data_IF_534579880256
#
_entry.id   IF_534579880256
#
_cell.length_a   1.000
_cell.length_b   1.000
_cell.length_c   1.000
_cell.angle_alpha   90.00
_cell.angle_beta   90.00
_cell.angle_gamma   90.00
#
_symmetry.space_group_name_H-M   'P 1'
#
loop_
_entity.id
_entity.type
_entity.pdbx_description
1 polymer ?
#
# COMPACT_ATOMS: atom_id res chain seq x y z
N UNK A 1 -12.12 -30.91 -6.62
CA UNK A 1 -10.93 -29.91 -7.51
C UNK A 1 -10.90 -28.47 -6.85
N UNK A 2 -9.27 -27.80 -6.66
CA UNK A 2 -9.63 -26.30 -5.96
C UNK A 2 -9.97 -25.53 -6.82
N UNK A 3 -10.11 -24.57 -6.01
CA UNK A 3 -10.71 -23.47 -6.61
C UNK A 3 -10.93 -22.27 -5.81
N UNK A 4 -10.56 -20.98 -6.18
CA UNK A 4 -10.27 -19.64 -5.26
C UNK A 4 -11.21 -18.76 -6.08
N UNK A 5 -11.84 -17.96 -5.28
CA UNK A 5 -12.87 -16.82 -4.90
C UNK A 5 -11.96 -15.71 -4.84
N UNK A 6 -11.57 -14.93 -6.08
CA UNK A 6 -10.55 -13.83 -5.79
C UNK A 6 -11.15 -12.49 -5.26
N UNK A 7 -10.11 -11.60 -4.79
CA UNK A 7 -10.71 -10.56 -4.01
C UNK A 7 -11.36 -9.45 -5.21
N UNK A 8 -10.60 -9.88 -6.27
CA UNK A 8 -11.57 -8.38 -7.76
C UNK A 8 -12.55 -9.47 -7.86
N UNK A 9 -13.04 -10.65 -7.67
CA UNK A 9 -14.56 -10.74 -7.54
C UNK A 9 -15.45 -10.52 -6.69
N UNK A 10 -14.54 -10.49 -5.01
CA UNK A 10 -15.36 -9.28 -3.97
C UNK A 10 -15.70 -8.64 -4.25
N UNK A 11 -14.78 -7.41 -4.85
CA UNK A 11 -14.97 -6.15 -5.41
C UNK A 11 -16.16 -5.66 -6.32
N UNK A 12 -15.86 -6.65 -7.55
CA UNK A 12 -16.78 -6.37 -8.36
C UNK A 12 -18.11 -7.10 -7.75
N UNK A 13 -18.77 -7.69 -6.78
CA UNK A 13 -19.91 -7.64 -6.37
C UNK A 13 -20.74 -6.76 -5.68
N UNK A 14 -19.81 -6.21 -4.75
CA UNK A 14 -19.69 -5.03 -4.09
C UNK A 14 -19.91 -3.18 -5.22
N UNK A 15 -19.67 -3.24 -6.07
CA UNK A 15 -19.88 -2.43 -6.98
C UNK A 15 -20.99 -2.53 -7.70
N UNK A 16 -21.18 -3.76 -8.17
CA UNK A 16 -22.64 -3.58 -9.13
C UNK A 16 -23.52 -3.66 -7.74
N UNK A 17 -23.50 -3.75 -6.40
CA UNK A 17 -24.53 -3.54 -5.12
C UNK A 17 -24.81 -2.45 -5.19
N UNK A 18 -23.89 -1.41 -5.20
CA UNK A 18 -23.84 -0.04 -4.90
C UNK A 18 -24.55 0.59 -6.23
N UNK A 19 -23.99 -0.01 -7.26
CA UNK A 19 -24.84 0.66 -8.05
C UNK A 19 -25.67 0.26 -8.91
N UNK A 20 -26.75 -0.87 -8.16
CA UNK A 20 -28.18 -1.00 -7.76
C UNK A 20 -28.85 -0.07 -6.97
N UNK A 21 -28.23 0.66 -6.17
CA UNK A 21 -28.99 1.62 -5.58
C UNK A 21 -29.44 2.99 -6.65
N UNK A 22 -28.71 2.92 -7.28
CA UNK A 22 -28.82 3.97 -8.71
C UNK A 22 -30.48 3.58 -9.56
N UNK A 23 -30.32 2.19 -9.74
CA UNK A 23 -31.07 1.48 -10.95
C UNK A 23 -32.48 0.97 -9.84
N UNK A 24 -32.31 0.50 -8.73
CA UNK A 24 -33.47 0.02 -8.12
C UNK A 24 -33.77 0.96 -6.91
N UNK A 25 -34.96 1.11 -6.89
CA UNK A 25 -35.49 1.98 -5.36
C UNK A 25 -35.18 0.63 -3.93
N UNK A 26 -34.15 0.79 -3.04
CA UNK A 26 -33.69 0.06 -2.17
C UNK A 26 -34.27 1.10 -0.72
N UNK A 27 -35.38 0.35 -0.25
CA UNK A 27 -35.67 1.47 1.21
C UNK A 27 -35.57 0.75 2.38
N UNK A 28 -34.56 1.36 3.75
CA UNK A 28 -34.76 0.76 5.04
C UNK A 28 -36.53 0.94 5.46
N UNK A 29 -36.58 0.31 6.17
CA UNK A 29 -38.43 -0.06 6.70
C UNK A 29 -38.25 0.00 7.98
N UNK A 30 -39.06 0.84 8.57
CA UNK A 30 -39.19 0.58 10.22
C UNK A 30 -40.93 -0.19 10.55
N UNK A 31 -41.08 -0.66 11.42
CA UNK A 31 -42.57 -1.43 11.60
C UNK A 31 -42.28 -1.68 13.00
N UNK A 32 -43.46 -2.82 13.50
CA UNK A 32 -44.41 -3.37 14.05
C UNK A 32 -44.39 -2.59 15.77
N UNK A 33 -45.66 -1.70 15.48
CA UNK A 33 -45.96 -0.82 16.68
C UNK A 33 -46.40 -1.22 17.69
N UNK A 34 -46.90 -2.55 17.48
CA UNK A 34 -47.49 -3.25 18.57
C UNK A 34 -46.54 -4.11 19.48
N UNK A 35 -47.01 -4.61 20.85
CA UNK A 35 -45.86 -5.46 21.85
C UNK A 35 -45.96 -7.04 21.18
N UNK A 36 -44.75 -6.99 21.22
CA UNK A 36 -44.39 -8.69 21.50
C UNK A 36 -45.18 -9.37 21.88
N UNK A 37 -46.12 -9.84 21.48
CA UNK A 37 -46.78 -11.51 22.22
C UNK A 37 -47.14 -12.38 21.07
N UNK A 38 -47.69 -13.58 21.73
CA UNK A 38 -48.59 -14.67 21.00
C UNK A 38 -47.22 -15.67 20.66
N UNK A 39 -47.44 -16.46 19.44
CA UNK A 39 -46.64 -16.85 18.97
C UNK A 39 -47.49 -16.58 17.03
N UNK A 40 -46.27 -16.01 16.24
CA UNK A 40 -46.31 -16.13 14.57
C UNK A 40 -45.52 -16.92 14.19
N UNK A 41 -45.99 -17.78 13.65
CA UNK A 41 -44.89 -18.73 12.96
C UNK A 41 -44.34 -18.31 11.46
N UNK A 42 -44.80 -17.35 11.10
CA UNK A 42 -45.00 -16.86 9.73
C UNK A 42 -43.77 -15.87 10.05
N UNK A 43 -43.15 -14.89 11.12
CA UNK A 43 -41.99 -14.19 11.51
C UNK A 43 -41.30 -15.00 11.97
N UNK A 44 -41.38 -15.70 13.22
CA UNK A 44 -40.36 -15.77 14.74
C UNK A 44 -41.02 -17.38 15.29
N UNK A 45 -40.35 -17.99 15.34
CA UNK A 45 -40.40 -19.63 16.57
C UNK A 45 -40.89 -18.48 17.70
N UNK A 46 -41.78 -19.42 18.81
CA UNK A 46 -41.80 -19.23 20.06
C UNK A 46 -42.80 -18.28 20.30
N UNK A 47 -42.70 -17.30 21.98
CA UNK A 47 -43.93 -16.66 22.54
C UNK A 47 -42.82 -15.38 22.81
N UNK A 48 -42.24 -14.02 22.10
CA UNK A 48 -41.51 -12.98 21.91
C UNK A 48 -42.36 -12.16 23.40
N UNK A 49 -41.52 -11.18 23.92
CA UNK A 49 -42.05 -10.32 24.83
C UNK A 49 -40.77 -9.22 24.27
N UNK A 50 -41.84 -7.97 24.94
CA UNK A 50 -40.64 -6.65 24.88
C UNK A 50 -39.19 -6.61 24.99
N UNK A 51 -38.78 -7.74 26.04
CA UNK A 51 -37.92 -7.85 26.99
C UNK A 51 -37.15 -9.06 27.09
N UNK A 52 -37.61 -10.01 25.74
CA UNK A 52 -37.21 -10.51 24.67
C UNK A 52 -37.41 -11.08 23.43
N UNK A 53 -36.75 -10.27 22.63
CA UNK A 53 -37.38 -10.11 21.05
C UNK A 53 -36.82 -11.64 20.21
N UNK A 54 -37.51 -12.05 19.32
CA UNK A 54 -37.58 -13.00 18.81
C UNK A 54 -36.26 -13.12 17.87
N UNK A 55 -35.62 -13.88 17.14
CA UNK A 55 -35.14 -13.96 16.65
C UNK A 55 -35.89 -14.34 14.92
N UNK A 56 -35.77 -13.54 14.04
CA UNK A 56 -36.20 -13.86 12.69
C UNK A 56 -36.74 -15.02 11.27
N UNK A 57 -37.29 -15.40 11.35
CA UNK A 57 -37.14 -16.79 10.66
C UNK A 57 -37.78 -15.82 8.55
N UNK A 58 -36.87 -16.16 7.81
CA UNK A 58 -37.54 -16.65 6.45
C UNK A 58 -38.49 -17.29 6.06
N UNK A 59 -39.38 -16.96 5.49
CA UNK A 59 -40.78 -17.89 5.08
C UNK A 59 -41.22 -17.03 4.23
N UNK A 60 -41.92 -17.95 3.44
CA UNK A 60 -42.57 -16.97 2.09
C UNK A 60 -44.12 -16.04 2.57
N UNK A 61 -44.40 -16.09 3.86
CA UNK A 61 -44.91 -15.40 4.80
C UNK A 61 -44.74 -14.34 5.25
N UNK A 62 -43.72 -14.23 5.73
CA UNK A 62 -42.48 -13.36 6.33
C UNK A 62 -43.16 -11.61 6.13
N UNK A 63 -42.45 -11.61 4.46
CA UNK A 63 -42.64 -10.06 3.94
C UNK A 63 -44.17 -9.78 4.07
N UNK A 64 -44.79 -10.81 3.47
CA UNK A 64 -46.42 -10.05 3.64
C UNK A 64 -46.70 -9.22 4.87
N UNK A 65 -46.35 -9.94 6.10
CA UNK A 65 -46.64 -9.52 7.76
C UNK A 65 -45.86 -8.51 7.81
N UNK A 66 -44.44 -8.39 7.37
CA UNK A 66 -43.84 -7.25 7.96
C UNK A 66 -44.00 -5.84 6.99
N UNK A 67 -44.53 -6.15 5.65
CA UNK A 67 -45.28 -4.92 4.70
C UNK A 67 -46.15 -3.99 5.63
N UNK A 68 -47.07 -5.34 6.14
CA UNK A 68 -48.39 -4.95 6.56
C UNK A 68 -48.10 -4.29 7.92
N UNK A 69 -47.24 -4.37 8.49
CA UNK A 69 -46.48 -3.65 10.48
C UNK A 69 -46.04 -2.66 9.49
N UNK A 70 -45.54 -2.12 8.79
CA UNK A 70 -44.15 -1.07 8.37
C UNK A 70 -45.30 0.26 8.93
N UNK A 71 -44.23 0.91 9.43
CA UNK A 71 -45.03 2.30 9.77
C UNK A 71 -44.33 3.58 8.82
N UNK A 72 -43.36 3.14 8.55
CA UNK A 72 -42.40 4.26 7.82
C UNK A 72 -41.51 3.35 6.88
N UNK A 73 -40.88 3.92 5.93
CA UNK A 73 -39.96 3.91 4.50
C UNK A 73 -38.52 4.89 4.46
N UNK A 74 -37.83 4.85 4.12
CA UNK A 74 -36.74 5.68 3.38
C UNK A 74 -35.88 4.95 2.49
N UNK A 75 -35.90 5.83 1.55
CA UNK A 75 -35.32 5.52 0.44
C UNK A 75 -33.99 5.80 0.50
N UNK A 76 -33.22 4.80 0.26
CA UNK A 76 -31.89 4.72 -0.04
C UNK A 76 -30.86 5.35 -0.93
N UNK A 77 -30.57 6.54 -1.03
CA UNK A 77 -29.78 6.88 -1.99
C UNK A 77 -28.03 6.65 -2.28
N UNK A 78 -27.81 6.92 -3.81
CA UNK A 78 -26.44 6.37 -4.05
C UNK A 78 -25.32 7.19 -2.96
N UNK A 79 -25.75 8.38 -2.64
CA UNK A 79 -25.05 9.34 -1.62
C UNK A 79 -24.69 9.02 -0.22
N UNK A 80 -26.26 7.83 0.16
CA UNK A 80 -25.88 7.03 1.37
C UNK A 80 -25.29 5.71 1.91
N UNK A 81 -24.83 5.67 0.12
CA UNK A 81 -24.09 4.40 0.59
C UNK A 81 -22.30 4.30 0.03
N UNK A 82 -21.39 4.01 0.96
CA UNK A 82 -20.09 3.54 -0.03
C UNK A 82 -19.74 2.39 0.57
N UNK A 83 -18.44 2.07 -0.51
CA UNK A 83 -17.53 1.17 0.20
C UNK A 83 -16.54 1.20 1.01
N UNK A 84 -16.34 0.55 2.12
CA UNK A 84 -15.41 0.72 3.41
C UNK A 84 -14.66 -0.62 3.23
N UNK A 85 -13.62 -0.34 4.03
CA UNK A 85 -12.49 -0.93 4.34
C UNK A 85 -11.82 -1.13 5.83
N UNK A 86 -11.64 -2.14 6.34
CA UNK A 86 -11.23 -2.24 7.59
C UNK A 86 -10.34 -1.17 8.34
N UNK A 87 -10.88 -0.38 9.74
CA UNK A 87 -10.05 0.41 9.79
C UNK A 87 -8.76 0.11 10.58
N UNK A 88 -7.57 0.45 10.31
CA UNK A 88 -6.17 0.32 10.95
C UNK A 88 -5.52 1.34 11.61
N UNK A 89 -5.72 1.60 12.86
CA UNK A 89 -5.32 3.35 13.25
C UNK A 89 -3.46 2.97 13.41
N UNK A 90 -2.72 4.04 12.79
CA UNK A 90 -1.51 3.56 13.07
C UNK A 90 -1.22 4.08 14.52
N UNK A 91 -0.22 3.44 15.20
CA UNK A 91 -0.16 3.18 16.45
C UNK A 91 1.83 2.85 16.39
N UNK A 92 2.32 4.14 17.98
CA UNK A 92 3.87 3.79 17.50
C UNK A 92 4.16 2.37 18.24
N UNK A 93 5.05 1.74 17.78
CA UNK A 93 5.59 0.27 18.63
C UNK A 93 4.83 -1.36 17.94
N UNK A 94 4.12 -0.76 16.90
CA UNK A 94 3.01 -2.00 16.11
C UNK A 94 4.11 -2.21 14.89
N UNK A 95 4.42 -3.52 14.91
CA UNK A 95 4.64 -3.63 13.14
C UNK A 95 3.57 -4.05 12.33
N UNK A 96 3.74 -3.13 10.93
CA UNK A 96 2.77 -3.18 10.17
C UNK A 96 2.97 -4.34 9.06
N UNK A 97 2.11 -4.95 8.41
CA UNK A 97 2.90 -5.89 7.30
C UNK A 97 3.08 -5.36 5.86
N UNK A 98 4.15 -5.70 5.16
CA UNK A 98 4.87 -5.21 4.78
C UNK A 98 3.53 -5.69 2.93
N UNK A 99 4.18 -4.81 1.79
CA UNK A 99 2.83 -5.48 0.84
C UNK A 99 3.99 -6.61 -0.02
N UNK A 100 3.31 -7.16 -0.03
CA UNK A 100 3.89 -8.41 -1.07
C UNK A 100 2.76 -8.63 -2.03
N UNK A 101 3.48 -8.81 -3.55
CA UNK A 101 2.76 -9.11 -4.53
C UNK A 101 2.93 -10.83 -4.70
N UNK A 102 3.55 -11.01 -4.04
CA UNK A 102 3.15 -12.86 -3.80
C UNK A 102 2.61 -13.18 -2.27
N UNK A 103 2.51 -12.80 -1.20
CA UNK A 103 1.11 -12.45 -0.28
C UNK A 103 -0.08 -13.38 -0.83
N UNK A 104 0.04 -14.21 0.00
CA UNK A 104 -1.40 -15.01 0.12
C UNK A 104 -2.73 -14.42 1.01
N UNK A 105 -3.38 -13.77 0.79
CA UNK A 105 -4.63 -12.85 0.86
C UNK A 105 -4.17 -11.79 1.82
N UNK A 106 -3.59 -10.64 1.06
CA UNK A 106 -3.04 -9.53 1.34
C UNK A 106 -3.70 -8.88 1.93
N UNK A 107 -5.27 -9.00 1.78
CA UNK A 107 -6.21 -7.82 2.46
C UNK A 107 -6.44 -8.32 3.51
N UNK A 108 -6.17 -9.89 4.79
CA UNK A 108 -6.48 -10.07 5.50
C UNK A 108 -5.17 -9.51 6.53
N UNK A 109 -4.15 -8.77 5.92
CA UNK A 109 -2.80 -8.52 6.68
C UNK A 109 -3.05 -6.75 6.95
N UNK A 110 -2.30 -6.43 8.08
CA UNK A 110 -2.39 -5.54 8.47
C UNK A 110 -1.49 -4.04 7.76
N UNK A 111 -1.51 -4.21 6.45
CA UNK A 111 -0.85 -3.15 5.81
C UNK A 111 -0.85 -2.09 5.28
N UNK A 112 -2.20 -1.73 5.70
CA UNK A 112 -2.14 -0.19 5.51
C UNK A 112 -2.91 0.35 7.25
N UNK A 113 -2.66 1.87 7.34
CA UNK A 113 -2.79 2.54 8.31
C UNK A 113 -3.76 3.99 7.83
N UNK A 114 -4.57 4.19 9.07
CA UNK A 114 -4.87 5.13 8.90
C UNK A 114 -4.53 6.53 10.05
N UNK A 115 -4.19 7.72 9.56
CA UNK A 115 -3.43 8.48 11.02
C UNK A 115 -5.06 9.33 11.49
N UNK A 116 -4.25 9.89 12.04
CA UNK A 116 -4.90 11.14 13.03
C UNK A 116 -5.29 12.00 12.50
N UNK A 117 -4.94 12.51 11.03
CA UNK A 117 -5.17 13.46 9.66
C UNK A 117 -6.27 12.78 8.64
N UNK A 118 -6.63 11.79 9.22
CA UNK A 118 -7.73 10.74 8.06
C UNK A 118 -6.72 10.60 6.91
N UNK A 119 -5.94 10.40 6.90
CA UNK A 119 -4.69 10.20 5.62
C UNK A 119 -4.37 8.57 5.97
N UNK A 120 -4.51 8.13 4.89
CA UNK A 120 -4.53 6.53 4.38
C UNK A 120 -3.22 6.28 3.41
N UNK A 121 -2.27 5.40 4.49
CA UNK A 121 -1.27 4.93 4.11
C UNK A 121 -0.94 3.52 3.43
N UNK A 122 -0.44 3.28 2.76
CA UNK A 122 0.09 1.72 2.27
C UNK A 122 1.61 1.14 3.04
N UNK A 123 1.80 0.28 3.40
CA UNK A 123 3.30 -0.01 4.13
C UNK A 123 3.54 -0.67 3.26
N UNK A 124 4.32 0.05 2.33
CA UNK A 124 5.39 -0.48 1.27
C UNK A 124 6.48 -1.37 1.49
N UNK A 125 7.16 -1.38 3.11
CA UNK A 125 8.63 -1.68 3.52
C UNK A 125 8.11 -1.71 4.28
N UNK A 126 8.04 -2.38 5.04
CA UNK A 126 8.26 -2.56 6.98
C UNK A 126 9.73 -2.57 7.65
N UNK A 127 10.85 -2.46 6.43
CA UNK A 127 12.33 -2.62 7.35
C UNK A 127 12.73 -4.38 7.90
N UNK A 128 12.36 -4.91 7.29
CA UNK A 128 12.77 -6.35 7.56
C UNK A 128 11.60 -6.93 9.01
N UNK A 129 10.40 -6.09 9.48
CA UNK A 129 9.72 -6.41 10.00
C UNK A 129 9.61 -5.96 11.80
N UNK A 130 10.22 -5.01 11.63
CA UNK A 130 11.07 -4.00 12.70
C UNK A 130 9.21 -3.40 13.36
N UNK A 131 9.01 -2.77 14.12
CA UNK A 131 8.14 -2.05 14.74
C UNK A 131 8.49 -0.52 14.39
N UNK A 132 6.92 -0.13 13.89
CA UNK A 132 7.12 1.35 12.96
C UNK A 132 6.90 1.93 14.72
N UNK A 133 8.09 3.41 14.47
CA UNK A 133 8.22 4.16 15.19
C UNK A 133 7.32 5.23 15.34
N UNK A 134 7.61 5.76 13.56
CA UNK A 134 7.07 7.11 12.51
C UNK A 134 6.30 7.03 12.03
N UNK A 135 5.19 8.20 12.68
CA UNK A 135 3.84 7.57 11.63
C UNK A 135 4.34 8.37 10.63
N UNK A 136 3.88 7.91 8.99
CA UNK A 136 4.19 9.00 8.19
C UNK A 136 3.34 10.35 7.81
N UNK A 137 3.22 10.94 7.45
CA UNK A 137 2.98 12.09 6.67
C UNK A 137 3.21 12.89 5.48
N UNK A 138 2.71 13.42 5.03
CA UNK A 138 2.59 14.46 3.50
C UNK A 138 1.50 13.36 2.68
N UNK A 139 0.81 14.22 1.86
CA UNK A 139 -0.18 13.94 0.70
C UNK A 139 0.31 13.62 -1.19
N UNK A 140 2.06 13.80 -0.44
CA UNK A 140 2.61 13.54 -1.97
C UNK A 140 2.51 11.98 -2.87
N UNK A 141 2.47 11.93 -4.12
CA UNK A 141 1.79 10.84 -5.04
C UNK A 141 2.92 9.79 -4.71
N UNK A 142 4.79 9.98 -4.67
CA UNK A 142 5.60 9.27 -3.94
C UNK A 142 5.46 8.68 -3.16
N UNK A 143 6.70 7.48 -3.09
CA UNK A 143 6.96 6.75 -1.35
C UNK A 143 7.55 7.46 -0.91
N UNK A 144 6.63 7.77 0.75
CA UNK A 144 7.88 8.52 1.90
C UNK A 144 8.80 7.96 2.69
N UNK A 145 9.69 7.63 2.69
CA UNK A 145 10.61 6.69 4.06
C UNK A 145 11.01 7.77 4.95
N UNK A 146 9.97 7.22 6.37
CA UNK A 146 10.12 7.48 7.27
C UNK A 146 11.44 7.49 8.06
N UNK A 147 11.93 8.16 9.51
CA UNK A 147 13.05 7.74 10.06
C UNK A 147 13.82 6.47 10.49
N UNK A 148 12.24 5.78 10.86
CA UNK A 148 12.51 4.14 11.34
C UNK A 148 12.77 3.26 9.87
N UNK A 149 13.03 3.34 8.46
CA UNK A 149 13.19 2.97 7.21
C UNK A 149 11.62 2.38 7.03
N UNK A 150 10.90 2.93 7.95
CA UNK A 150 9.68 2.17 6.80
C UNK A 150 9.06 3.11 5.63
N UNK A 151 9.10 2.39 4.75
CA UNK A 151 8.33 3.13 3.86
C UNK A 151 6.91 2.73 3.54
N UNK A 152 5.91 4.18 3.25
CA UNK A 152 4.66 4.43 3.18
C UNK A 152 4.42 5.07 1.51
N UNK A 153 3.35 4.55 1.25
CA UNK A 153 2.48 5.07 -0.27
C UNK A 153 1.17 5.86 0.89
N UNK A 154 1.38 6.99 0.61
CA UNK A 154 -0.15 7.75 0.61
C UNK A 154 -0.82 7.62 -0.81
N UNK A 155 -2.27 6.92 0.11
CA UNK A 155 -3.26 6.25 -0.99
C UNK A 155 -4.33 7.80 -1.00
N UNK A 156 -5.14 8.19 -0.17
CA UNK A 156 -6.20 9.18 -0.01
C UNK A 156 -6.12 9.71 1.43
N UNK A 157 -7.13 10.61 1.42
CA UNK A 157 -7.75 11.12 2.91
C UNK A 157 -9.04 11.17 2.52
N UNK A 158 -9.52 10.49 4.09
CA UNK A 158 -10.62 10.59 4.08
C UNK A 158 -11.76 11.73 4.07
N UNK A 159 -12.24 12.08 3.61
CA UNK A 159 -12.58 13.66 3.47
C UNK A 159 -13.76 13.62 4.54
N UNK A 160 -13.31 14.98 5.19
CA UNK A 160 -14.87 15.38 6.56
C UNK A 160 -15.91 14.90 6.32
N UNK A 161 -16.56 15.38 5.54
CA UNK A 161 -18.19 14.63 4.78
C UNK A 161 -18.13 13.40 4.91
N UNK A 162 -17.36 12.51 4.52
CA UNK A 162 -17.13 10.69 4.70
C UNK A 162 -17.19 10.46 6.21
N UNK A 163 -16.09 11.09 6.99
CA UNK A 163 -15.94 10.87 8.25
C UNK A 163 -17.04 11.12 8.78
N UNK A 164 -17.83 12.53 9.00
CA UNK A 164 -19.48 11.87 9.46
C UNK A 164 -19.69 11.19 9.72
N UNK A 165 -19.75 10.40 8.08
CA UNK A 165 -21.15 9.47 7.13
C UNK A 165 -20.67 7.82 7.70
N UNK A 166 -19.42 7.70 7.81
CA UNK A 166 -19.00 6.63 7.43
C UNK A 166 -17.24 5.95 8.16
N UNK A 167 -17.19 6.77 8.97
CA UNK A 167 -15.72 6.15 9.98
C UNK A 167 -16.52 5.79 11.36
N UNK A 168 -16.28 4.59 11.53
CA UNK A 168 -16.43 3.90 13.30
C UNK A 168 -15.23 3.54 13.76
N UNK A 169 -15.34 2.59 14.50
CA UNK A 169 -14.23 2.16 15.18
C UNK A 169 -14.10 0.95 14.15
N UNK A 170 -14.12 0.31 13.31
CA UNK A 170 -14.11 -0.82 12.75
C UNK A 170 -13.97 -0.23 11.53
N UNK A 171 -14.58 0.57 10.43
CA UNK A 171 -14.68 1.23 9.36
C UNK A 171 -14.28 2.22 8.64
N UNK A 172 -13.20 2.77 7.44
CA UNK A 172 -13.13 4.07 6.95
C UNK A 172 -13.75 3.45 5.55
N UNK A 173 -14.46 4.76 4.95
CA UNK A 173 -15.01 4.69 4.08
C UNK A 173 -13.39 5.01 2.68
N UNK A 174 -13.71 3.69 1.66
CA UNK A 174 -12.83 3.85 0.09
C UNK A 174 -13.39 4.26 -0.76
N UNK A 175 -12.71 5.31 -2.05
CA UNK A 175 -13.61 5.43 -3.17
C UNK A 175 -12.93 5.37 -4.26
N UNK A 176 -13.08 5.23 -5.66
CA UNK A 176 -12.44 5.25 -6.71
C UNK A 176 -12.57 6.68 -7.47
N UNK A 177 -11.67 7.73 -7.96
CA UNK A 177 -12.37 8.43 -8.57
C UNK A 177 -11.95 8.63 -9.95
N UNK A 178 -13.25 9.08 -10.43
CA UNK A 178 -13.66 8.80 -11.94
C UNK A 178 -13.10 10.22 -12.80
N UNK A 179 -13.16 11.44 -12.03
CA UNK A 179 -12.45 12.70 -12.73
C UNK A 179 -11.87 13.36 -11.16
N UNK A 180 -11.13 14.67 -11.56
CA UNK A 180 -10.49 15.49 -10.62
C UNK A 180 -11.27 16.52 -9.32
N UNK A 181 -11.33 15.94 -8.23
CA UNK A 181 -12.28 16.53 -7.35
C UNK A 181 -11.37 17.35 -6.39
N UNK A 182 -9.95 17.55 -7.33
CA UNK A 182 -9.06 18.57 -6.16
C UNK A 182 -8.27 18.37 -5.03
N UNK A 183 -8.78 16.75 -5.08
CA UNK A 183 -7.79 16.22 -3.79
C UNK A 183 -6.87 15.42 -4.25
N UNK A 184 -5.56 15.48 -3.02
CA UNK A 184 -4.26 14.61 -3.65
C UNK A 184 -4.68 13.17 -4.03
N UNK A 185 -5.64 12.61 -3.72
CA UNK A 185 -6.06 11.15 -4.08
C UNK A 185 -5.94 11.08 -5.69
N UNK A 186 -6.65 11.85 -6.40
CA UNK A 186 -6.65 12.00 -8.06
C UNK A 186 -5.22 12.23 -8.80
N UNK A 187 -4.09 13.04 -8.10
CA UNK A 187 -2.67 13.08 -8.21
C UNK A 187 -1.87 11.49 -8.09
N UNK A 188 -2.73 10.96 -7.12
CA UNK A 188 -2.27 9.93 -6.23
C UNK A 188 -2.53 8.83 -8.06
N UNK A 189 -3.65 8.51 -8.08
CA UNK A 189 -4.32 7.54 -9.31
C UNK A 189 -3.60 7.98 -10.61
N UNK A 190 -2.97 8.79 -10.71
CA UNK A 190 -2.86 9.05 -12.42
C UNK A 190 -0.92 8.50 -12.34
N UNK A 191 -0.58 9.20 -11.21
CA UNK A 191 0.89 8.93 -10.99
C UNK A 191 1.19 7.81 -10.50
N UNK A 192 0.22 6.95 -10.74
CA UNK A 192 0.15 5.33 -10.78
C UNK A 192 1.20 4.46 -11.45
N UNK A 193 2.15 3.73 -11.17
CA UNK A 193 3.10 2.88 -12.24
C UNK A 193 2.64 1.83 -12.54
N UNK A 194 2.21 0.87 -13.51
CA UNK A 194 2.12 -0.24 -13.56
C UNK A 194 3.13 -1.32 -13.33
N UNK A 195 3.10 -1.97 -12.12
CA UNK A 195 4.14 -2.96 -12.28
C UNK A 195 5.43 -2.30 -12.00
N UNK A 196 5.50 -0.96 -11.08
CA UNK A 196 6.64 -0.82 -10.63
C UNK A 196 7.59 -1.71 -9.91
N UNK A 197 8.88 -1.86 -9.74
CA UNK A 197 9.73 -2.19 -8.72
C UNK A 197 9.95 -1.30 -7.79
N UNK A 198 8.68 -1.02 -6.75
CA UNK A 198 8.83 -0.13 -6.04
C UNK A 198 10.21 -0.08 -4.65
N UNK A 199 10.29 -1.54 -4.32
CA UNK A 199 11.26 -1.97 -3.46
C UNK A 199 12.15 -3.22 -3.47
N UNK A 200 13.33 -3.50 -2.64
CA UNK A 200 13.60 -4.75 -2.79
C UNK A 200 13.80 -5.16 -1.09
N UNK A 201 13.21 -6.18 -0.68
CA UNK A 201 13.61 -6.31 0.61
C UNK A 201 14.95 -7.53 0.81
N UNK A 202 16.02 -7.11 1.43
CA UNK A 202 16.85 -8.35 2.19
C UNK A 202 16.51 -9.51 3.06
N UNK A 203 15.97 -10.53 2.32
CA UNK A 203 15.30 -11.52 3.26
C UNK A 203 16.38 -12.32 4.48
N UNK A 204 17.38 -12.37 3.55
CA UNK A 204 18.56 -12.75 4.66
C UNK A 204 19.34 -11.85 4.08
N UNK A 205 20.17 -11.53 5.09
CA UNK A 205 21.17 -10.02 4.43
C UNK A 205 22.88 -10.84 4.48
N UNK A 206 23.10 -12.02 4.17
CA UNK A 206 24.12 -12.80 4.27
C UNK A 206 25.13 -12.43 5.76
N UNK A 207 26.57 -12.56 4.96
CA UNK A 207 27.82 -12.45 5.80
C UNK A 207 29.04 -12.15 5.12
N UNK A 208 29.98 -11.35 5.65
CA UNK A 208 31.45 -11.49 4.85
C UNK A 208 31.21 -10.11 3.92
N UNK A 209 30.12 -9.45 3.40
CA UNK A 209 30.32 -8.13 2.54
C UNK A 209 31.46 -6.96 3.45
N UNK A 210 32.85 -7.06 3.20
CA UNK A 210 33.57 -6.18 4.06
C UNK A 210 34.47 -5.75 3.02
N UNK A 211 34.38 -5.86 1.22
CA UNK A 211 35.23 -4.97 0.55
C UNK A 211 34.13 -3.61 -0.11
N UNK A 212 33.55 -3.14 1.45
CA UNK A 212 32.63 -1.63 0.96
C UNK A 212 33.63 -0.56 1.33
N UNK A 213 33.52 0.36 0.63
CA UNK A 213 33.91 1.52 0.91
C UNK A 213 33.30 3.10 0.46
N UNK A 214 33.30 4.01 1.69
CA UNK A 214 32.81 5.43 1.86
C UNK A 214 33.62 6.18 1.89
N UNK A 215 33.56 7.72 1.12
CA UNK A 215 34.74 8.68 1.25
C UNK A 215 34.19 9.56 0.18
N UNK A 216 35.31 11.05 -0.06
CA UNK A 216 35.46 12.21 -0.75
C UNK A 216 36.44 11.83 -1.33
N UNK A 217 35.80 11.61 -2.87
CA UNK A 217 36.57 11.13 -4.18
C UNK A 217 38.04 12.32 -4.23
N UNK A 218 39.38 12.12 -4.33
CA UNK A 218 40.40 13.19 -4.56
C UNK A 218 39.99 14.03 -6.34
N UNK A 219 39.48 13.00 -7.34
CA UNK A 219 39.23 13.72 -8.41
C UNK A 219 38.62 12.61 -9.21
N UNK A 220 38.54 12.99 -10.46
CA UNK A 220 37.47 12.20 -11.49
C UNK A 220 37.85 12.53 -13.13
N UNK A 221 37.85 11.67 -13.95
CA UNK A 221 37.85 11.79 -15.21
C UNK A 221 36.43 11.47 -15.93
N UNK A 222 36.23 11.75 -17.50
CA UNK A 222 35.22 11.10 -18.22
C UNK A 222 35.26 9.75 -17.92
N UNK A 223 35.98 8.70 -17.20
CA UNK A 223 36.30 7.41 -17.26
C UNK A 223 36.68 6.65 -16.14
N UNK A 224 37.03 7.54 -14.82
CA UNK A 224 37.86 7.46 -13.70
C UNK A 224 37.40 8.43 -13.13
N UNK A 225 37.83 7.58 -11.19
CA UNK A 225 37.02 8.05 -9.80
C UNK A 225 38.68 8.36 -9.71
N UNK A 226 38.97 8.88 -8.82
CA UNK A 226 39.81 8.74 -7.81
C UNK A 226 39.63 8.70 -6.31
N UNK A 227 39.40 7.32 -5.54
CA UNK A 227 38.46 7.34 -4.33
C UNK A 227 39.81 7.68 -3.37
N UNK A 228 39.34 8.29 -1.89
CA UNK A 228 39.80 8.74 -0.78
C UNK A 228 40.74 7.88 -0.20
N UNK A 229 42.31 8.44 0.30
CA UNK A 229 42.95 7.24 0.17
C UNK A 229 43.10 6.76 1.45
N UNK A 230 42.54 6.59 2.10
CA UNK A 230 41.84 5.40 3.14
C UNK A 230 41.16 4.71 2.45
N UNK A 231 40.78 4.11 1.41
CA UNK A 231 40.34 3.11 0.38
C UNK A 231 41.13 2.11 0.00
N UNK A 232 41.28 0.55 -0.10
CA UNK A 232 41.95 -0.50 -0.12
C UNK A 232 43.44 -0.27 -1.32
N UNK A 233 44.17 -0.64 -0.45
CA UNK A 233 45.84 -0.60 -1.26
C UNK A 233 45.49 -2.11 -2.67
N UNK A 234 44.88 -2.61 -2.36
CA UNK A 234 44.45 -4.02 -2.93
C UNK A 234 44.07 -3.77 -4.39
N UNK A 235 44.82 -4.01 -5.49
CA UNK A 235 43.96 -4.00 -6.84
C UNK A 235 42.74 -4.90 -7.04
N UNK A 236 41.88 -4.31 -8.41
CA UNK A 236 41.06 -5.51 -8.48
C UNK A 236 39.78 -5.41 -7.58
N UNK A 237 40.33 -5.48 -5.86
CA UNK A 237 39.36 -5.44 -4.74
C UNK A 237 37.94 -4.92 -4.96
N UNK A 238 37.48 -4.16 -6.21
CA UNK A 238 36.35 -3.28 -6.32
C UNK A 238 36.07 -3.59 -7.68
N UNK A 239 36.26 -4.73 -8.43
CA UNK A 239 36.39 -5.06 -10.01
C UNK A 239 34.67 -5.40 -9.36
N UNK A 240 33.81 -5.27 -10.83
CA UNK A 240 32.31 -5.41 -10.75
C UNK A 240 31.49 -5.27 -9.58
N UNK A 241 32.11 -4.51 -8.87
CA UNK A 241 31.17 -3.49 -7.34
C UNK A 241 31.00 -2.29 -7.80
N UNK A 242 29.57 -1.43 -7.14
CA UNK A 242 29.61 -0.59 -8.20
C UNK A 242 30.26 0.78 -7.20
N UNK A 243 30.30 1.80 -8.07
CA UNK A 243 30.24 3.53 -7.46
C UNK A 243 29.07 4.20 -7.30
N UNK A 244 28.65 4.95 -6.24
CA UNK A 244 27.17 5.25 -6.87
C UNK A 244 27.95 6.84 -5.91
N UNK A 245 27.66 8.03 -6.54
CA UNK A 245 28.16 9.36 -6.02
C UNK A 245 26.46 9.51 -5.63
N UNK A 246 26.91 10.38 -3.83
CA UNK A 246 25.74 10.30 -3.34
C UNK A 246 25.99 11.78 -2.54
N UNK A 247 26.75 12.75 -2.71
CA UNK A 247 26.46 13.98 -3.07
C UNK A 247 27.85 14.87 -3.84
N UNK A 248 27.38 16.16 -3.66
CA UNK A 248 28.51 16.78 -4.31
C UNK A 248 28.53 16.70 -5.79
N UNK A 249 29.67 17.25 -6.65
CA UNK A 249 29.66 17.05 -8.24
C UNK A 249 29.56 15.63 -8.67
N UNK A 250 28.08 15.51 -9.61
CA UNK A 250 28.17 14.16 -10.17
C UNK A 250 26.74 13.26 -9.37
N UNK A 251 26.49 14.33 -8.38
CA UNK A 251 25.38 13.11 -7.21
C UNK A 251 24.41 12.85 -8.41
N UNK A 252 23.85 11.60 -7.53
CA UNK A 252 23.13 10.77 -8.05
C UNK A 252 23.43 9.38 -9.25
N UNK A 253 24.59 10.13 -9.46
CA UNK A 253 25.44 8.47 -10.70
C UNK A 253 25.87 7.90 -10.29
N UNK A 254 25.30 6.13 -10.75
CA UNK A 254 26.45 4.99 -10.97
C UNK A 254 26.60 4.68 -11.76
N UNK A 255 27.72 3.60 -11.77
CA UNK A 255 28.32 2.97 -12.50
C UNK A 255 29.07 2.07 -11.79
N UNK A 256 28.95 1.08 -12.86
CA UNK A 256 29.90 -0.68 -12.45
C UNK A 256 31.80 -0.07 -12.46
N UNK A 257 32.06 -0.54 -11.64
CA UNK A 257 33.80 -0.33 -11.95
C UNK A 257 34.56 -1.68 -12.47
N UNK A 258 35.20 -1.47 -13.79
CA UNK A 258 35.89 -2.38 -14.54
C UNK A 258 36.59 -3.21 -14.17
N UNK A 259 37.48 -2.05 -13.57
CA UNK A 259 38.97 -1.97 -13.55
C UNK A 259 39.05 -1.08 -11.99
N UNK A 260 40.35 -1.60 -10.82
CA UNK A 260 41.16 -0.71 -9.92
C UNK A 260 42.51 -0.79 -9.47
N UNK A 261 42.69 0.17 -9.10
CA UNK A 261 44.25 0.27 -9.23
C UNK A 261 44.20 0.69 -7.37
N UNK A 262 44.83 -0.15 -6.89
CA UNK A 262 44.88 -0.08 -5.03
C UNK A 262 45.95 1.22 -4.79
N UNK A 263 47.33 1.13 -5.78
CA UNK A 263 48.34 1.78 -5.80
C UNK A 263 47.92 2.90 -5.93
N UNK A 264 46.90 3.62 -6.80
CA UNK A 264 46.29 5.07 -6.77
C UNK A 264 44.95 5.24 -6.43
N UNK A 265 44.22 4.46 -6.07
CA UNK A 265 43.26 4.51 -5.19
C UNK A 265 42.08 4.46 -6.15
N UNK A 266 42.24 4.64 -8.09
CA UNK A 266 41.58 4.90 -9.03
C UNK A 266 40.87 3.50 -9.83
N UNK A 267 39.46 3.77 -9.35
CA UNK A 267 38.30 3.00 -10.16
C UNK A 267 38.29 3.32 -11.46
N UNK A 268 38.14 2.99 -12.89
CA UNK A 268 37.82 2.52 -13.87
C UNK A 268 36.37 2.61 -14.08
N UNK A 269 35.48 3.17 -14.92
CA UNK A 269 33.78 2.93 -15.02
C UNK A 269 33.60 3.46 -16.51
N UNK A 270 32.69 3.14 -16.71
CA UNK A 270 32.16 4.08 -17.81
C UNK A 270 32.07 5.41 -17.75
N UNK A 271 31.57 5.79 -19.02
CA UNK A 271 31.46 7.37 -19.28
C UNK A 271 30.57 8.22 -18.47
N UNK A 272 31.34 8.93 -17.67
CA UNK A 272 30.30 9.60 -16.37
C UNK A 272 29.38 11.07 -17.41
N UNK A 273 27.81 11.62 -16.86
CA UNK A 273 27.48 12.56 -17.66
C UNK A 273 28.19 13.90 -17.35
N UNK A 274 28.40 13.59 -15.53
CA UNK A 274 29.44 14.60 -14.81
C UNK A 274 30.29 13.99 -14.16
N UNK A 275 31.46 14.17 -15.11
CA UNK A 275 32.69 14.10 -14.50
C UNK A 275 32.85 14.19 -12.71
N UNK A 276 33.06 13.22 -11.80
CA UNK A 276 33.13 13.60 -10.47
C UNK A 276 34.55 14.55 -9.65
N UNK A 277 34.89 14.97 -9.08
CA UNK A 277 35.40 16.02 -8.37
C UNK A 277 36.07 15.71 -7.39
N UNK A 278 36.80 16.39 -6.55
CA UNK A 278 37.25 16.66 -4.85
C UNK A 278 36.02 16.51 -4.41
N UNK A 279 34.51 17.18 -4.05
CA UNK A 279 33.68 17.43 -3.61
C UNK A 279 32.78 16.37 -3.64
N UNK A 280 33.14 15.10 -4.44
CA UNK A 280 32.18 13.74 -4.82
C UNK A 280 32.29 13.48 -3.29
N UNK A 281 31.34 12.96 -3.13
CA UNK A 281 31.29 12.11 -1.92
C UNK A 281 30.54 10.66 -2.91
N UNK A 282 31.13 9.13 -2.66
CA UNK A 282 30.83 8.48 -3.29
C UNK A 282 30.85 6.95 -2.22
N UNK A 283 29.82 6.00 -2.35
CA UNK A 283 30.13 4.84 -1.81
C UNK A 283 30.28 3.63 -2.61
N UNK A 284 31.05 2.82 -2.42
CA UNK A 284 31.37 1.86 -3.33
C UNK A 284 30.80 0.19 -3.06
N UNK A 285 29.66 -0.43 -3.18
CA UNK A 285 29.60 -1.15 -2.32
C UNK A 285 28.71 -2.20 -3.65
N UNK A 286 28.48 -3.64 -3.23
CA UNK A 286 27.89 -4.91 -3.99
C UNK A 286 27.28 -3.88 -5.18
N UNK A 287 27.47 -4.87 -6.48
CA UNK A 287 26.48 -4.33 -7.37
C UNK A 287 25.04 -5.01 -7.28
N UNK A 288 24.09 -4.39 -7.73
CA UNK A 288 22.57 -5.12 -7.55
C UNK A 288 22.58 -5.60 -9.30
N UNK A 289 21.93 -6.53 -9.37
CA UNK A 289 21.59 -7.27 -10.90
C UNK A 289 19.94 -7.79 -11.00
N UNK A 290 19.11 -6.74 -11.52
CA UNK A 290 17.60 -7.18 -11.95
C UNK A 290 17.73 -8.14 -12.68
N UNK A 291 16.83 -9.06 -12.91
CA UNK A 291 16.21 -9.53 -13.62
C UNK A 291 15.02 -9.97 -14.19
N UNK A 292 14.32 -9.89 -15.19
CA UNK A 292 12.58 -9.91 -15.09
C UNK A 292 12.77 -11.54 -15.51
N UNK A 293 13.54 -12.89 -15.68
CA UNK A 293 13.44 -13.87 -16.89
C UNK A 293 12.80 -13.35 -18.41
N UNK A 294 11.47 -14.23 -18.51
CA UNK A 294 11.48 -14.16 -20.21
C UNK A 294 10.21 -14.04 -19.57
N UNK A 295 9.62 -13.30 -19.24
CA UNK A 295 8.05 -13.11 -18.80
C UNK A 295 7.18 -12.02 -20.37
N UNK A 296 6.03 -12.12 -20.71
CA UNK A 296 5.44 -11.60 -21.73
C UNK A 296 4.10 -10.69 -21.04
N UNK A 297 4.18 -9.86 -20.65
CA UNK A 297 5.17 -8.63 -21.50
C UNK A 297 5.89 -8.77 -20.91
N UNK A 298 7.41 -7.97 -21.68
CA UNK A 298 8.29 -7.28 -20.93
C UNK A 298 7.71 -6.36 -20.19
N UNK A 299 8.70 -6.01 -18.84
CA UNK A 299 8.81 -4.52 -18.40
C UNK A 299 9.14 -3.32 -19.77
N UNK A 300 8.51 -2.46 -19.51
CA UNK A 300 8.60 -1.55 -20.46
C UNK A 300 9.69 -0.75 -20.30
N UNK A 301 9.84 -0.46 -19.15
CA UNK A 301 11.43 0.22 -18.56
C UNK A 301 11.65 -0.36 -17.48
N UNK A 302 13.35 -0.57 -17.26
CA UNK A 302 13.89 -1.47 -16.73
C UNK A 302 14.40 -0.55 -15.80
N UNK A 303 14.28 -1.51 -14.00
CA UNK A 303 14.55 -1.23 -12.88
C UNK A 303 16.37 -1.20 -12.52
N UNK A 304 16.55 0.17 -11.77
CA UNK A 304 17.96 -0.15 -11.26
C UNK A 304 18.04 0.06 -9.97
N UNK A 305 18.67 -0.78 -8.94
CA UNK A 305 18.83 -0.58 -7.79
C UNK A 305 20.65 -0.47 -7.17
N UNK A 306 20.65 -0.12 -6.12
CA UNK A 306 21.89 -0.22 -5.40
C UNK A 306 22.15 -0.85 -4.12
N UNK A 307 22.87 -1.21 -3.51
CA UNK A 307 23.50 -1.51 -1.87
C UNK A 307 23.60 -0.67 -1.37
N UNK A 308 22.80 0.33 -0.43
CA UNK A 308 22.92 1.07 0.32
C UNK A 308 23.37 0.96 1.74
N UNK A 309 23.04 0.21 2.27
CA UNK A 309 23.96 -0.41 3.45
C UNK A 309 23.89 -1.33 3.80
N UNK A 310 25.90 -1.71 4.13
CA UNK A 310 26.04 -2.75 4.82
C UNK A 310 26.98 -2.60 6.75
N UNK A 311 26.59 -3.07 7.27
CA UNK A 311 27.18 -3.64 8.51
C UNK A 311 27.63 -4.35 8.78
N UNK A 312 28.59 -4.47 9.96
CA UNK A 312 29.07 -5.84 9.93
C UNK A 312 29.57 -6.88 8.92
N UNK A 313 29.63 -6.29 7.57
CA UNK A 313 29.34 -7.40 6.67
C UNK A 313 27.97 -8.07 6.13
N UNK A 314 26.96 -7.78 6.94
CA UNK A 314 25.76 -7.86 6.33
C UNK A 314 25.33 -6.74 5.93
N UNK A 315 24.43 -7.42 4.59
CA UNK A 315 23.11 -6.13 3.49
C UNK A 315 22.69 -5.71 4.65
N UNK A 316 22.42 -4.79 4.55
CA UNK A 316 21.34 -3.70 5.48
C UNK A 316 20.16 -3.56 4.66
N UNK A 317 20.33 -2.82 3.44
CA UNK A 317 19.64 -2.01 2.52
C UNK A 317 19.97 -2.17 1.28
N UNK A 318 18.66 -2.15 0.41
CA UNK A 318 18.69 -2.05 -1.04
C UNK A 318 18.09 -0.64 -1.23
N UNK A 319 18.66 0.11 -1.83
CA UNK A 319 18.29 0.99 -2.48
C UNK A 319 17.77 1.50 -3.92
N UNK A 320 16.15 1.42 -4.31
CA UNK A 320 16.08 1.55 -5.98
C UNK A 320 16.62 3.06 -6.35
N UNK A 321 17.02 3.00 -7.05
CA UNK A 321 17.64 3.96 -8.14
C UNK A 321 17.06 4.71 -9.13
N UNK A 322 15.99 3.55 -9.81
CA UNK A 322 15.00 3.69 -11.00
C UNK A 322 14.15 2.29 -10.79
N UNK A 323 12.62 2.86 -10.24
CA UNK A 323 11.54 1.80 -10.04
C UNK A 323 11.20 0.90 -11.43
N UNK A 324 11.26 1.00 -12.44
CA UNK A 324 11.10 0.48 -13.87
C UNK A 324 9.40 0.52 -13.81
N UNK A 325 8.92 -0.16 -15.43
CA UNK A 325 7.45 -0.58 -14.96
C UNK A 325 7.25 -1.88 -16.04
N UNK A 326 6.17 -2.00 -15.44
CA UNK A 326 5.40 -3.36 -16.39
C UNK A 326 5.99 -4.79 -15.73
N UNK A 327 6.78 -4.65 -14.63
CA UNK A 327 7.07 -5.88 -14.32
C UNK A 327 6.21 -7.00 -13.49
N UNK A 328 6.09 -8.33 -14.00
CA UNK A 328 5.17 -9.27 -13.08
C UNK A 328 5.83 -10.19 -12.66
N UNK A 329 6.99 -10.20 -12.51
CA UNK A 329 8.43 -11.04 -12.09
C UNK A 329 9.56 -10.08 -11.81
N UNK A 330 10.28 -10.50 -10.68
CA UNK A 330 11.76 -10.35 -10.65
C UNK A 330 12.29 -11.33 -10.40
N UNK A 331 14.06 -10.94 -10.68
CA UNK A 331 15.19 -11.43 -9.24
C UNK A 331 15.81 -10.62 -9.24
N UNK A 332 16.66 -10.48 -7.97
CA UNK A 332 17.55 -9.31 -7.83
C UNK A 332 18.59 -10.40 -7.25
N UNK A 333 19.86 -10.22 -7.45
CA UNK A 333 21.33 -10.66 -7.02
C UNK A 333 22.29 -9.41 -6.54
N UNK A 334 23.54 -10.00 -5.71
CA UNK A 334 24.46 -9.19 -5.28
C UNK A 334 25.64 -9.69 -6.07
N UNK A 335 26.50 -8.95 -6.71
CA UNK A 335 27.79 -9.66 -7.27
C UNK A 335 28.49 -8.92 -6.47
N UNK A 336 30.12 -8.97 -6.67
CA UNK A 336 30.91 -8.06 -5.31
C UNK A 336 30.84 -8.37 -4.24
N UNK A 337 31.57 -7.82 -3.62
CA UNK A 337 31.80 -7.26 -1.69
C UNK A 337 32.34 -8.08 -0.99
N UNK A 338 33.38 -9.06 -1.54
CA UNK A 338 33.70 -10.30 -1.00
C UNK A 338 32.63 -11.57 0.31
N UNK A 339 31.48 -11.02 0.09
CA UNK A 339 30.51 -12.12 0.86
C UNK A 339 29.74 -13.04 -0.04
N UNK A 340 28.51 -13.29 1.28
CA UNK A 340 27.61 -14.67 0.08
C UNK A 340 26.88 -14.50 1.02
N UNK A 341 25.15 -15.59 0.98
CA UNK A 341 24.52 -15.83 1.18
C UNK A 341 23.27 -14.37 1.58
N UNK A 342 23.32 -13.46 0.87
CA UNK A 342 22.69 -12.36 0.86
C UNK A 342 21.25 -12.82 0.03
N UNK A 343 20.27 -13.19 0.04
CA UNK A 343 19.06 -13.00 -0.62
C UNK A 343 18.22 -11.74 -0.42
N UNK A 344 18.13 -11.07 -2.16
CA UNK A 344 16.97 -10.33 -2.16
C UNK A 344 16.01 -10.96 -2.99
N UNK A 345 14.50 -10.46 -2.70
CA UNK A 345 12.85 -10.06 -3.04
C UNK A 345 12.82 -8.86 -3.23
N UNK A 346 12.76 -8.77 -4.99
CA UNK A 346 11.75 -7.57 -5.40
C UNK A 346 10.74 -7.72 -5.00
N UNK A 347 9.70 -6.62 -4.97
CA UNK A 347 8.72 -6.06 -4.54
C UNK A 347 7.80 -5.75 -5.83
N UNK A 348 7.05 -6.23 -6.35
CA UNK A 348 6.22 -5.60 -7.37
C UNK A 348 5.38 -4.92 -7.16
N UNK A 349 4.85 -3.81 -7.98
CA UNK A 349 3.68 -2.83 -7.39
C UNK A 349 2.67 -3.70 -8.44
N UNK A 350 1.13 -3.63 -7.96
CA UNK A 350 0.02 -3.87 -8.65
C UNK A 350 0.41 -3.60 -10.12
N UNK A 351 -1.38 -4.24 -10.53
CA UNK A 351 -1.54 -3.78 -12.37
C UNK A 351 -2.17 -2.94 -12.23
N UNK A 352 -1.90 -1.75 -12.72
CA UNK A 352 -1.92 -0.19 -12.86
C UNK A 352 -0.77 0.69 -12.42
N UNK A 353 -0.72 -0.07 -10.55
CA UNK A 353 0.77 0.57 -9.77
C UNK A 353 -0.15 1.00 -8.77
N UNK A 354 0.63 1.31 -7.53
CA UNK A 354 0.00 1.63 -5.97
C UNK A 354 -0.63 2.87 -6.43
N UNK A 355 -2.07 2.76 -5.65
CA UNK A 355 -2.75 4.01 -5.30
C UNK A 355 -3.73 4.02 -6.96
N UNK A 356 -3.65 3.87 -7.71
CA UNK A 356 -4.36 3.49 -9.17
C UNK A 356 -5.56 3.22 -8.59
N UNK A 357 -5.98 2.25 -7.39
CA UNK A 357 -7.20 2.02 -7.62
C UNK A 357 -7.56 1.56 -5.72
N UNK A 358 -7.50 2.55 -4.97
CA UNK A 358 -7.27 2.18 -3.14
C UNK A 358 -8.34 1.25 -3.01
N UNK A 359 -9.69 1.52 -3.59
CA UNK A 359 -10.70 0.52 -3.29
C UNK A 359 -10.46 -1.28 -3.40
N UNK A 360 -9.83 -1.15 -4.54
CA UNK A 360 -9.51 -2.25 -5.01
C UNK A 360 -8.12 -2.88 -4.19
N UNK A 361 -7.55 -1.92 -4.12
CA UNK A 361 -6.13 -2.09 -3.74
C UNK A 361 -6.01 -2.99 -2.06
N UNK A 362 -7.27 -2.08 -1.03
CA UNK A 362 -7.24 -1.91 0.19
C UNK A 362 -8.23 -2.98 0.50
N UNK A 363 -9.23 -3.72 -0.39
CA UNK A 363 -10.34 -4.83 0.15
C UNK A 363 -11.22 -4.03 0.29
N UNK A 364 -11.41 -3.06 -0.61
CA UNK A 364 -12.94 -2.48 -0.66
C UNK A 364 -14.10 -3.49 -0.73
N UNK A 365 -14.31 -4.46 -0.32
CA UNK A 365 -15.29 -5.47 -0.44
C UNK A 365 -16.53 -5.28 -0.19
N UNK A 366 -16.74 -4.33 1.25
CA UNK A 366 -17.44 -4.16 2.22
C UNK A 366 -18.35 -3.14 1.54
N UNK A 367 -19.76 -3.18 1.94
CA UNK A 367 -20.36 -2.25 1.45
C UNK A 367 -21.37 -1.05 3.01
N UNK A 368 -20.93 -0.03 3.45
CA UNK A 368 -21.82 0.89 4.37
C UNK A 368 -22.92 1.53 3.93
N UNK A 369 -24.18 1.50 4.57
CA UNK A 369 -25.27 2.20 4.52
C UNK A 369 -25.80 3.33 5.48
N UNK A 370 -25.74 4.81 5.46
CA UNK A 370 -25.77 5.72 6.11
C UNK A 370 -27.48 5.95 6.25
N UNK A 371 -28.04 5.32 6.67
CA UNK A 371 -29.82 6.09 6.74
C UNK A 371 -30.14 6.39 7.90
N UNK A 372 -30.43 7.97 7.78
CA UNK A 372 -30.53 8.34 9.35
C UNK A 372 -32.19 8.43 9.06
N UNK A 373 -33.20 7.45 9.79
CA UNK A 373 -35.08 8.07 9.84
C UNK A 373 -34.52 8.87 10.69
N UNK A 374 -35.50 9.97 10.40
CA UNK A 374 -36.13 11.29 11.02
C UNK A 374 -37.42 11.92 10.78
N UNK A 375 -38.18 11.59 11.82
CA UNK A 375 -39.40 12.27 11.27
C UNK A 375 -39.50 13.75 10.90
N UNK A 376 -40.27 14.57 10.49
CA UNK A 376 -40.81 15.51 9.82
C UNK A 376 -41.26 16.79 11.20
N UNK A 377 -41.20 16.59 11.89
CA UNK A 377 -41.34 17.28 13.56
C UNK A 377 -40.23 16.94 14.68
N UNK A 378 -39.51 17.70 15.31
CA UNK A 378 -38.91 17.73 16.34
C UNK A 378 -38.17 16.04 16.76
N UNK A 379 -38.08 15.25 15.51
CA UNK A 379 -36.95 13.95 15.61
C UNK A 379 -37.65 13.07 16.09
N UNK A 380 -39.00 12.86 16.12
CA UNK A 380 -40.04 11.78 16.47
C UNK A 380 -40.80 11.19 15.11
N UNK A 381 -40.82 10.09 15.84
CA UNK A 381 -41.98 9.06 14.42
C UNK A 381 -43.55 9.32 15.34
N UNK A 382 -44.17 9.71 14.58
CA UNK A 382 -45.58 9.62 14.47
C UNK A 382 -46.15 8.39 13.92
N UNK A 383 -46.48 7.29 15.44
CA UNK A 383 -46.73 6.15 15.41
C UNK A 383 -48.59 6.56 15.36
N UNK A 384 -49.06 7.16 14.73
CA UNK A 384 -50.64 7.13 15.33
C UNK A 384 -50.72 8.58 13.94
N UNK A 385 -52.47 8.18 13.30
CA UNK A 385 -53.13 9.67 12.97
C UNK A 385 -53.65 10.46 13.58
N UNK A 386 -53.15 11.07 14.72
CA UNK A 386 -53.92 12.34 15.77
C UNK A 386 -54.84 12.93 14.44
N UNK A 387 -55.76 13.01 13.56
CA UNK A 387 -56.91 13.56 13.13
C UNK A 387 -58.02 12.34 12.69
N UNK A 388 -58.27 12.19 13.96
CA UNK A 388 -59.85 11.48 14.05
C UNK A 388 -61.13 12.14 14.62
#
# INVERSE_FOLDING_TARGET
MPAIITNAFRTYNADNFISAFGTNKVYLMIGKADAWSGADLRQYTGTPTDTSLPTPIDTTSAPFVHHNDMIAAKLINTSDVSHVIKRVDWTSGIVYAEYSHLQDDQIDQTFFVMTDQYNVYKCISNYGGTASTVKPTGQTSGIVETADNYRWKFMYEVQQADVLKYVTTDWIPVKYLTSDDGNAQWDVQQAAVDGALEHIDVTTAGTGYVNTHTGTAQAGTATTIQLAQTASGTDDIYNGMTVYISSGTGDGQIKTITDYVGSTKTATVSTWTTNPASDSVYEVMPAVAISHGSETPVPSTLATARCSSVVGGAIKKISMTGVGAGYRFATAVLTGGGGTGAVLEPRIGPKNGHGKNAKTELGGAYVMMNIRLVGTEGGDFTVGDDFR
#
